data_IF_880395623608
#
_entry.id   IF_880395623608
#
_cell.length_a   1.000
_cell.length_b   1.000
_cell.length_c   1.000
_cell.angle_alpha   90.00
_cell.angle_beta   90.00
_cell.angle_gamma   90.00
#
_symmetry.space_group_name_H-M   'P 1'
#
loop_
_entity.id
_entity.type
_entity.pdbx_description
1 polymer ?
#
# COMPACT_ATOMS: atom_id res chain seq x y z
N UNK A 1 23.35 4.19 -13.18
CA UNK A 1 23.34 3.63 -12.56
C UNK A 1 23.51 3.73 -10.57
N UNK A 2 24.67 4.89 -10.64
CA UNK A 2 25.47 5.45 -9.20
C UNK A 2 24.21 5.68 -8.45
N UNK A 3 23.18 6.43 -8.92
CA UNK A 3 22.10 7.13 -8.04
C UNK A 3 20.79 6.01 -7.31
N UNK A 4 20.74 4.70 -8.35
CA UNK A 4 20.22 3.69 -7.66
C UNK A 4 20.66 2.64 -6.94
N UNK A 5 22.24 2.58 -7.03
CA UNK A 5 22.71 2.18 -5.93
C UNK A 5 23.09 2.62 -5.14
N UNK A 6 23.04 4.06 -4.96
CA UNK A 6 23.21 4.92 -3.63
C UNK A 6 21.61 5.33 -2.64
N UNK A 7 21.04 5.02 -3.84
CA UNK A 7 19.17 5.05 -2.99
C UNK A 7 18.94 3.64 -2.21
N UNK A 8 19.68 2.37 -3.28
CA UNK A 8 19.27 0.84 -2.11
C UNK A 8 20.01 0.75 -1.06
N UNK A 9 21.33 1.06 -1.22
CA UNK A 9 22.01 1.17 0.19
C UNK A 9 21.70 2.03 0.78
N UNK A 10 21.37 3.09 0.52
CA UNK A 10 20.41 4.29 2.08
C UNK A 10 19.20 3.41 2.88
N UNK A 11 18.44 2.83 1.89
CA UNK A 11 17.28 2.08 2.50
C UNK A 11 17.56 0.77 2.96
N UNK A 12 19.12 0.27 2.96
CA UNK A 12 19.49 -1.06 3.64
C UNK A 12 20.18 -0.18 5.19
N UNK A 13 20.38 1.01 4.72
CA UNK A 13 21.27 1.16 6.23
C UNK A 13 20.00 1.81 7.49
N UNK A 14 18.94 2.73 6.63
CA UNK A 14 18.05 3.02 7.34
C UNK A 14 16.86 1.84 8.07
N UNK A 15 16.45 0.71 7.43
CA UNK A 15 15.80 -0.31 7.27
C UNK A 15 15.73 -0.73 8.77
N UNK A 16 14.06 -0.73 9.34
CA UNK A 16 14.31 -1.05 10.56
C UNK A 16 13.22 -2.04 10.49
N UNK A 17 13.60 -3.24 10.71
CA UNK A 17 12.76 -4.67 11.38
C UNK A 17 11.57 -4.45 11.83
N UNK A 18 11.59 -3.84 13.12
CA UNK A 18 10.59 -3.31 14.04
C UNK A 18 9.61 -2.50 13.54
N UNK A 19 10.54 -1.71 12.56
CA UNK A 19 9.05 -0.54 11.87
C UNK A 19 8.41 -1.44 11.03
N UNK A 20 9.06 -2.38 10.25
CA UNK A 20 8.32 -3.63 9.11
C UNK A 20 7.30 -3.88 9.58
N UNK A 21 7.62 -4.57 10.62
CA UNK A 21 6.71 -5.36 11.41
C UNK A 21 5.16 -4.51 11.60
N UNK A 22 5.53 -3.23 12.52
CA UNK A 22 4.42 -2.41 12.84
C UNK A 22 3.51 -2.12 11.71
N UNK A 23 4.14 -2.34 10.07
CA UNK A 23 3.59 -1.69 9.03
C UNK A 23 2.76 -3.34 8.24
N UNK A 24 3.57 -3.68 9.03
CA UNK A 24 2.61 -5.15 8.57
C UNK A 24 1.49 -5.71 8.80
N UNK A 25 2.11 -5.49 9.73
CA UNK A 25 0.78 -5.32 11.24
C UNK A 25 -0.19 -4.87 10.75
N UNK A 26 -0.08 -3.42 10.95
CA UNK A 26 -1.43 -2.79 10.30
C UNK A 26 -1.82 -2.72 8.78
N UNK A 27 -1.25 -3.67 7.86
CA UNK A 27 -1.97 -3.73 6.49
C UNK A 27 -2.81 -4.79 6.80
N UNK A 28 -2.37 -6.18 7.62
CA UNK A 28 -3.48 -6.73 7.76
C UNK A 28 -4.35 -6.65 8.84
N UNK A 29 -4.12 -5.92 9.94
CA UNK A 29 -5.64 -5.36 10.65
C UNK A 29 -6.54 -4.81 9.37
N UNK A 30 -5.96 -3.67 8.90
CA UNK A 30 -6.54 -3.40 7.34
C UNK A 30 -7.36 -4.16 6.59
N UNK A 31 -6.94 -5.44 6.15
CA UNK A 31 -7.32 -6.28 5.31
C UNK A 31 -8.32 -7.28 6.23
N UNK A 32 -8.49 -7.06 7.66
CA UNK A 32 -9.58 -7.90 8.69
C UNK A 32 -10.89 -6.71 8.34
N UNK A 33 -10.41 -5.69 8.13
CA UNK A 33 -11.53 -4.60 8.13
C UNK A 33 -12.22 -4.51 6.90
N UNK A 34 -12.43 -5.57 6.09
CA UNK A 34 -12.88 -5.84 5.16
C UNK A 34 -13.36 -7.25 4.81
N UNK A 35 -14.42 -7.45 4.23
CA UNK A 35 -14.79 -8.56 3.53
C UNK A 35 -13.40 -9.67 3.79
N UNK A 36 -14.01 -10.85 3.94
CA UNK A 36 -15.12 -11.20 4.55
C UNK A 36 -15.30 -11.01 6.24
N UNK A 37 -14.80 -11.09 6.78
CA UNK A 37 -15.10 -10.40 8.09
C UNK A 37 -15.37 -9.34 8.67
N UNK A 38 -15.26 -8.44 7.50
CA UNK A 38 -16.18 -7.12 7.73
C UNK A 38 -15.23 -6.36 9.28
N UNK A 39 -14.91 -6.70 9.78
CA UNK A 39 -14.40 -6.00 10.68
C UNK A 39 -13.78 -3.86 10.73
N UNK A 40 -15.11 -3.55 10.41
CA UNK A 40 -14.39 -3.03 10.06
C UNK A 40 -14.08 -1.43 11.28
N UNK A 41 -13.77 -1.47 12.47
CA UNK A 41 -13.26 -0.57 13.79
C UNK A 41 -12.21 -0.91 13.10
N UNK A 42 -11.63 -2.24 12.99
CA UNK A 42 -10.53 -2.31 12.82
C UNK A 42 -9.59 -1.30 11.74
N UNK A 43 -10.46 -0.78 10.88
CA UNK A 43 -9.41 0.08 9.52
C UNK A 43 -8.59 1.53 10.54
N UNK A 44 -9.54 1.55 11.49
CA UNK A 44 -8.80 3.05 12.56
C UNK A 44 -7.72 2.73 13.08
N UNK A 45 -7.79 1.23 13.85
CA UNK A 45 -6.55 0.86 14.13
C UNK A 45 -5.85 0.44 13.39
N UNK A 46 -6.06 -0.28 12.25
CA UNK A 46 -4.65 -0.11 10.95
C UNK A 46 -4.25 1.17 10.25
N UNK A 47 -4.81 1.91 10.55
CA UNK A 47 -4.15 3.33 9.90
C UNK A 47 -3.11 3.94 11.11
N UNK A 48 -3.41 3.77 12.52
CA UNK A 48 -2.19 4.10 13.58
C UNK A 48 -0.76 4.07 13.15
N UNK A 49 -0.40 2.54 12.69
CA UNK A 49 0.85 2.19 12.96
C UNK A 49 1.58 2.68 11.69
N UNK A 50 0.31 2.83 10.70
CA UNK A 50 1.09 3.29 9.20
C UNK A 50 1.67 4.81 9.25
N UNK A 51 0.89 5.88 9.76
CA UNK A 51 1.18 6.92 9.76
C UNK A 51 2.43 7.55 11.24
N UNK A 52 1.88 6.17 12.20
CA UNK A 52 3.66 6.70 13.56
C UNK A 52 4.23 6.16 12.72
N UNK A 53 4.89 5.22 11.61
CA UNK A 53 6.07 5.19 11.19
C UNK A 53 6.75 5.91 10.13
N UNK A 54 5.53 6.18 9.30
CA UNK A 54 5.87 7.00 8.18
C UNK A 54 6.46 8.56 8.51
N UNK A 55 5.72 9.16 9.59
CA UNK A 55 5.74 10.44 10.38
C UNK A 55 7.25 10.50 11.28
N UNK A 56 7.85 9.37 11.72
CA UNK A 56 8.85 8.78 11.86
C UNK A 56 10.36 8.70 11.46
N UNK A 57 10.17 8.36 9.51
CA UNK A 57 11.05 7.72 8.89
C UNK A 57 11.66 9.10 8.45
N UNK A 58 12.79 9.73 8.64
CA UNK A 58 13.22 10.98 7.89
C UNK A 58 13.62 10.94 6.53
N UNK A 59 13.57 9.86 6.13
CA UNK A 59 13.50 9.77 4.32
C UNK A 59 12.73 9.05 3.66
N UNK A 60 12.07 10.06 2.72
CA UNK A 60 11.41 9.86 1.69
C UNK A 60 11.38 8.75 0.81
N UNK A 61 11.94 8.42 0.52
CA UNK A 61 12.46 6.47 -0.26
C UNK A 61 12.07 5.79 0.91
N UNK A 62 12.56 6.35 2.17
CA UNK A 62 12.42 4.53 3.16
C UNK A 62 10.67 4.75 3.58
N UNK A 63 9.85 6.31 3.60
CA UNK A 63 8.78 6.11 4.26
C UNK A 63 7.76 5.84 3.01
N UNK A 64 8.39 5.91 1.72
CA UNK A 64 8.00 4.97 0.70
C UNK A 64 7.77 3.96 0.28
N UNK A 65 8.39 3.19 0.75
CA UNK A 65 9.51 1.39 0.79
C UNK A 65 8.37 0.94 2.09
N UNK A 66 7.64 1.67 3.24
CA UNK A 66 6.87 1.26 4.27
C UNK A 66 5.57 1.81 3.36
N UNK A 67 4.90 2.43 3.00
CA UNK A 67 3.82 2.61 2.46
C UNK A 67 3.61 1.80 1.64
N UNK A 68 4.82 0.99 0.57
CA UNK A 68 5.11 -0.38 -0.28
C UNK A 68 4.31 -0.75 0.42
N UNK A 69 5.12 -1.60 1.11
CA UNK A 69 5.31 -2.62 2.36
C UNK A 69 4.00 -2.66 3.09
N UNK A 70 3.40 -1.81 3.14
CA UNK A 70 1.57 -1.86 3.58
C UNK A 70 0.90 -1.92 3.01
N UNK A 71 1.11 -1.34 1.88
CA UNK A 71 -0.21 -1.87 0.25
C UNK A 71 -0.17 -2.75 0.13
N UNK A 72 1.19 -3.53 0.17
CA UNK A 72 1.73 -4.95 -0.69
C UNK A 72 0.54 -5.98 0.29
N UNK A 73 1.11 -5.83 1.69
CA UNK A 73 0.30 -6.57 2.65
C UNK A 73 -0.96 -6.52 2.66
N UNK A 74 -1.93 -5.47 2.43
CA UNK A 74 -3.25 -4.87 2.98
C UNK A 74 -3.91 -5.51 1.56
N UNK A 75 -3.48 -5.03 0.31
CA UNK A 75 -3.98 -5.37 -1.42
C UNK A 75 -3.99 -6.49 -1.36
N UNK A 76 -2.46 -7.28 -1.21
CA UNK A 76 -2.13 -8.46 -1.33
C UNK A 76 -2.85 -9.73 -0.51
N UNK A 77 -3.43 -9.36 0.63
CA UNK A 77 -4.45 -10.42 1.30
C UNK A 77 -5.97 -9.49 1.15
N UNK A 78 -6.32 -8.69 1.01
CA UNK A 78 -7.65 -8.45 0.31
C UNK A 78 -8.31 -8.86 -0.52
N UNK A 79 -7.21 -9.03 -1.93
CA UNK A 79 -7.51 -9.13 -3.57
C UNK A 79 -6.98 -10.29 -3.68
N UNK A 80 -7.24 -11.31 -2.79
CA UNK A 80 -6.04 -13.06 -3.08
C UNK A 80 -7.40 -13.71 -3.74
N UNK A 81 -8.38 -13.51 -3.01
CA UNK A 81 -10.01 -13.89 -3.76
C UNK A 81 -10.02 -13.82 -5.49
N UNK A 82 -8.95 -12.67 -6.28
CA UNK A 82 -8.66 -12.77 -7.74
C UNK A 82 -8.26 -13.89 -8.29
N UNK A 83 -7.41 -15.02 -7.09
CA UNK A 83 -6.43 -16.03 -7.83
C UNK A 83 -7.60 -17.11 -7.84
N UNK A 84 -8.72 -17.32 -6.96
CA UNK A 84 -9.24 -18.55 -7.26
C UNK A 84 -10.60 -18.13 -8.55
N UNK A 85 -10.44 -17.16 -8.89
CA UNK A 85 -11.05 -16.88 -10.78
C UNK A 85 -10.24 -18.32 -11.67
N UNK A 86 -9.41 -18.71 -11.20
CA UNK A 86 -8.98 -19.84 -11.81
C UNK A 86 -9.45 -21.26 -11.53
N UNK A 87 -9.59 -22.07 -12.04
CA UNK A 87 -9.77 -22.26 -13.82
C UNK A 87 -10.88 -21.59 -14.50
N UNK A 88 -10.36 -20.75 -15.60
CA UNK A 88 -10.92 -20.43 -16.68
C UNK A 88 -11.12 -20.91 -17.59
N UNK A 89 -11.03 -22.47 -17.58
CA UNK A 89 -11.31 -23.30 -18.88
C UNK A 89 -13.00 -23.44 -18.97
N UNK A 90 -13.84 -22.86 -18.23
CA UNK A 90 -15.21 -22.07 -18.77
C UNK A 90 -15.47 -21.67 -20.17
N UNK A 91 -14.35 -21.10 -20.19
CA UNK A 91 -14.37 -19.62 -21.56
C UNK A 91 -13.32 -20.57 -22.54
N UNK A 92 -12.68 -22.04 -22.49
CA UNK A 92 -12.05 -22.12 -23.60
C UNK A 92 -10.56 -22.09 -23.33
N UNK A 93 -9.82 -21.21 -22.00
CA UNK A 93 -8.43 -20.88 -21.67
C UNK A 93 -8.03 -21.90 -21.07
N UNK A 94 -7.00 -21.85 -21.42
CA UNK A 94 -6.33 -23.48 -20.75
C UNK A 94 -5.67 -23.09 -19.81
N UNK A 95 -5.44 -24.03 -18.97
CA UNK A 95 -5.20 -24.28 -17.63
C UNK A 95 -3.93 -23.25 -17.14
N UNK A 96 -2.71 -23.21 -17.82
CA UNK A 96 -1.74 -22.80 -17.49
C UNK A 96 -1.53 -21.19 -17.62
N UNK A 97 -2.42 -21.03 -19.04
CA UNK A 97 -3.21 -19.62 -19.48
C UNK A 97 -3.77 -19.03 -18.69
N UNK A 98 -4.53 -19.74 -17.75
CA UNK A 98 -5.56 -19.11 -16.97
C UNK A 98 -4.78 -18.93 -15.51
N UNK A 99 -3.62 -19.97 -15.10
CA UNK A 99 -2.97 -19.73 -13.70
C UNK A 99 -2.14 -17.88 -14.27
N UNK A 100 -1.78 -18.16 -15.58
CA UNK A 100 -1.09 -16.74 -15.42
C UNK A 100 -2.05 -15.32 -15.64
N UNK A 101 -2.98 -15.89 -16.16
CA UNK A 101 -3.94 -14.32 -16.10
C UNK A 101 -4.60 -14.21 -14.91
N UNK A 102 -4.76 -15.11 -14.06
CA UNK A 102 -5.68 -14.60 -12.53
C UNK A 102 -4.41 -14.05 -11.51
N UNK A 103 -3.08 -15.05 -11.83
CA UNK A 103 -2.18 -14.41 -11.03
C UNK A 103 -1.17 -13.00 -11.25
N UNK A 104 -1.40 -12.78 -12.79
CA UNK A 104 -1.12 -11.16 -13.71
C UNK A 104 -1.81 -10.13 -13.34
N UNK A 105 -3.28 -10.69 -13.02
CA UNK A 105 -3.97 -9.67 -12.60
C UNK A 105 -4.01 -8.99 -11.28
N UNK A 106 -4.01 -9.94 -10.36
CA UNK A 106 -3.59 -9.66 -9.12
C UNK A 106 -2.26 -9.44 -8.80
N UNK A 107 -1.60 -9.58 -8.90
CA UNK A 107 -0.50 -8.67 -9.29
C UNK A 107 0.03 -7.55 -9.66
N UNK A 108 -0.74 -6.94 -10.71
CA UNK A 108 -1.09 -5.60 -11.73
C UNK A 108 -1.81 -4.95 -10.39
N UNK A 109 -2.70 -5.66 -9.99
CA UNK A 109 -3.84 -4.38 -9.27
C UNK A 109 -3.64 -4.35 -7.81
N UNK A 110 -2.60 -5.30 -7.15
CA UNK A 110 -2.33 -4.98 -5.67
C UNK A 110 -0.92 -3.90 -5.81
N UNK A 111 -0.06 -4.03 -7.19
CA UNK A 111 1.07 -2.96 -7.40
C UNK A 111 0.46 -1.90 -7.53
N UNK A 112 -0.23 -1.62 -8.19
CA UNK A 112 -0.69 -0.45 -8.19
C UNK A 112 -1.55 0.07 -6.84
N UNK A 113 -2.31 -0.50 -6.32
CA UNK A 113 -2.94 0.21 -5.14
C UNK A 113 -1.65 0.53 -4.07
N UNK A 114 -1.03 -0.33 -4.12
CA UNK A 114 1.18 -0.81 -3.17
C UNK A 114 1.82 1.11 -3.91
N UNK A 115 1.73 1.03 -5.06
CA UNK A 115 2.23 2.20 -5.38
C UNK A 115 2.04 3.16 -5.15
N UNK A 116 0.79 3.88 -4.84
CA UNK A 116 -0.49 4.68 -4.32
C UNK A 116 -0.12 4.87 -2.93
N UNK A 117 -0.24 3.98 -1.81
CA UNK A 117 0.20 4.21 -1.05
C UNK A 117 1.94 4.68 -0.51
N UNK A 118 2.97 4.24 -1.26
CA UNK A 118 3.81 4.21 -1.38
C UNK A 118 4.34 5.81 -1.71
N UNK A 119 3.41 6.44 -2.75
CA UNK A 119 3.51 8.41 -3.08
C UNK A 119 3.34 8.87 -1.56
N UNK A 120 2.16 8.20 -1.08
CA UNK A 120 1.26 9.09 -0.48
C UNK A 120 2.34 8.95 1.11
N UNK A 121 2.90 7.65 1.47
CA UNK A 121 4.27 8.14 2.69
C UNK A 121 5.17 8.66 2.06
N UNK A 122 5.62 8.76 0.77
CA UNK A 122 6.88 9.53 0.59
C UNK A 122 6.78 10.82 0.91
N UNK A 123 5.12 11.99 -0.09
CA UNK A 123 4.90 12.97 -0.16
C UNK A 123 4.63 13.40 1.76
N UNK A 124 4.28 12.19 2.36
CA UNK A 124 3.66 12.73 4.06
C UNK A 124 4.69 12.89 4.56
N UNK A 125 6.03 12.26 4.80
CA UNK A 125 7.35 12.10 4.97
C UNK A 125 8.12 13.43 4.72
N UNK A 126 7.88 14.03 3.67
CA UNK A 126 8.50 14.78 2.78
C UNK A 126 7.51 16.51 3.21
N UNK A 127 6.55 15.91 3.54
CA UNK A 127 5.78 17.35 4.05
C UNK A 127 6.10 17.10 5.98
N UNK A 128 6.10 16.28 6.47
CA UNK A 128 6.34 16.76 7.82
C UNK A 128 7.86 17.09 8.22
N UNK A 129 8.82 17.27 7.22
CA UNK A 129 9.85 17.48 7.88
C UNK A 129 9.79 18.97 7.25
N UNK A 130 9.08 19.51 6.10
CA UNK A 130 9.07 20.65 6.02
C UNK A 130 8.08 21.91 6.18
N UNK A 131 7.52 21.03 6.79
CA UNK A 131 6.35 22.06 8.13
C UNK A 131 5.94 21.28 9.35
N UNK A 132 7.39 21.82 9.88
CA UNK A 132 7.48 21.09 11.52
C UNK A 132 7.16 22.20 12.75
N UNK A 133 5.84 21.60 13.10
CA UNK A 133 5.33 21.97 14.06
C UNK A 133 3.88 22.30 13.61
N UNK A 134 3.40 21.94 12.48
CA UNK A 134 2.06 22.56 11.71
C UNK A 134 1.41 21.42 11.57
N UNK A 135 1.30 20.57 12.92
CA UNK A 135 0.33 19.46 12.48
C UNK A 135 -0.94 18.90 12.48
N UNK A 136 -1.77 20.29 12.22
CA UNK A 136 -3.44 20.15 11.45
C UNK A 136 -3.40 20.70 10.04
N UNK A 137 -1.88 20.95 9.20
CA UNK A 137 -1.44 21.26 8.03
C UNK A 137 -0.90 19.70 7.37
N UNK A 138 -0.18 18.85 8.42
CA UNK A 138 0.40 17.55 8.22
C UNK A 138 -1.14 17.11 7.74
N UNK A 139 -1.86 16.47 8.84
CA UNK A 139 -3.31 15.63 8.53
C UNK A 139 -3.80 16.26 7.55
N UNK A 140 -4.72 17.12 7.24
CA UNK A 140 -5.24 18.01 6.18
C UNK A 140 -4.38 17.40 4.64
N UNK A 141 -3.48 17.41 4.59
CA UNK A 141 -2.49 17.10 3.79
C UNK A 141 -2.31 16.01 3.69
N UNK A 142 -2.37 14.58 4.11
CA UNK A 142 -2.13 13.31 4.56
C UNK A 142 -3.70 12.81 3.90
N UNK A 143 -4.46 13.40 4.07
CA UNK A 143 -5.90 12.86 3.90
C UNK A 143 -6.23 13.43 2.78
N UNK A 144 -6.14 14.81 2.07
CA UNK A 144 -6.32 15.47 1.50
C UNK A 144 -5.60 14.67 0.19
N UNK A 145 -4.11 13.93 0.29
CA UNK A 145 -3.30 13.39 -0.82
C UNK A 145 -3.84 12.12 -0.91
N UNK A 146 -4.22 10.99 0.20
CA UNK A 146 -5.47 9.82 0.61
C UNK A 146 -6.48 9.76 -0.56
N UNK A 147 -7.22 10.72 -0.28
CA UNK A 147 -8.73 10.68 -1.32
C UNK A 147 -7.90 11.70 -2.46
N UNK A 148 -7.37 12.06 -3.26
CA UNK A 148 -6.90 12.88 -4.11
C UNK A 148 -6.42 11.18 -5.03
N UNK A 149 -5.50 10.52 -4.27
CA UNK A 149 -4.66 9.11 -4.93
C UNK A 149 -6.13 8.13 -5.27
N UNK A 150 -7.24 7.71 -4.02
CA UNK A 150 -8.33 7.03 -4.68
C UNK A 150 -9.08 7.62 -5.69
N UNK A 151 -9.13 9.06 -5.55
CA UNK A 151 -9.87 9.72 -6.88
C UNK A 151 -9.22 9.36 -8.11
N UNK A 152 -7.87 9.65 -8.25
CA UNK A 152 -6.66 9.93 -8.93
C UNK A 152 -6.77 7.82 -9.50
N UNK A 153 -6.80 6.65 -8.61
CA UNK A 153 -7.15 5.35 -9.12
C UNK A 153 -8.51 4.85 -9.60
N UNK A 154 -9.42 5.49 -9.11
CA UNK A 154 -10.96 4.94 -9.80
C UNK A 154 -11.10 5.67 -11.23
N UNK A 155 -10.09 6.27 -11.74
CA UNK A 155 -9.94 6.62 -13.15
C UNK A 155 -9.36 5.31 -14.11
N UNK A 156 -8.96 4.59 -13.58
CA UNK A 156 -7.96 3.54 -14.11
C UNK A 156 -8.90 2.69 -13.82
N UNK A 157 -8.68 1.56 -14.60
CA UNK A 157 -9.15 0.05 -14.75
C UNK A 157 -9.12 -0.76 -13.62
N UNK A 158 -7.75 -0.28 -12.77
CA UNK A 158 -7.22 -1.22 -11.77
C UNK A 158 -7.61 -0.97 -10.33
N UNK A 159 -8.59 0.07 -10.21
CA UNK A 159 -9.24 0.33 -9.19
C UNK A 159 -10.42 -1.06 -8.83
N UNK A 160 -9.50 -1.21 -7.71
CA UNK A 160 -10.36 -2.71 -6.85
C UNK A 160 -10.48 -2.39 -5.82
N UNK A 161 -10.48 -1.07 -5.15
CA UNK A 161 -9.99 -0.53 -4.09
C UNK A 161 -11.08 -1.22 -2.83
N UNK A 162 -11.16 -2.19 -2.31
CA UNK A 162 -12.16 -2.42 -1.28
C UNK A 162 -12.94 -1.52 0.06
N UNK A 163 -12.05 -0.37 0.12
CA UNK A 163 -12.47 0.90 0.62
C UNK A 163 -13.10 1.69 0.26
N UNK A 164 -13.82 1.73 -0.91
CA UNK A 164 -15.06 2.53 -1.51
C UNK A 164 -16.20 2.40 -0.87
#
# INVERSE_FOLDING_TARGET
MKVAATFLRNLGSGWSWQQACWVALSGVLMALALPPWSLWPLAWVGLVPLWWVVLRTPQMGLAAAYGLLWGLVYYGISLAWITHLHPLMWMGVPWGSSVAIALSSWLFIVLWGSVCIAVWGGVVAWASHRWQGRNLWLVLTGTALWCFLEALRSHTPLDWSPLS
#
